data_IF_636367675604
#
_entry.id   IF_636367675604
#
_cell.length_a   1.000
_cell.length_b   1.000
_cell.length_c   1.000
_cell.angle_alpha   90.00
_cell.angle_beta   90.00
_cell.angle_gamma   90.00
#
_symmetry.space_group_name_H-M   'P 1'
#
loop_
_entity.id
_entity.type
_entity.pdbx_description
1 polymer ?
#
# COMPACT_ATOMS: atom_id res chain seq x y z
N UNK A 1 -5.42 -22.11 -8.69
CA UNK A 1 -4.80 -21.49 -7.75
C UNK A 1 -4.06 -22.35 -6.67
N UNK A 2 -3.17 -21.43 -6.08
CA UNK A 2 -1.98 -22.21 -5.59
C UNK A 2 -2.47 -21.85 -3.72
N UNK A 3 -1.67 -22.71 -2.66
CA UNK A 3 -2.32 -21.87 -1.17
C UNK A 3 -1.33 -20.76 -1.15
N UNK A 4 -0.07 -20.23 -1.96
CA UNK A 4 0.10 -19.29 -2.03
C UNK A 4 -0.28 -17.67 -2.43
N UNK A 5 -1.35 -18.04 -3.76
CA UNK A 5 -1.58 -17.25 -4.34
C UNK A 5 -3.39 -16.65 -3.32
N UNK A 6 -3.95 -18.05 -2.10
CA UNK A 6 -5.13 -17.97 -1.87
C UNK A 6 -4.48 -17.26 -0.43
N UNK A 7 -3.28 -17.71 0.37
CA UNK A 7 -3.09 -16.30 0.91
C UNK A 7 -2.51 -15.05 1.18
N UNK A 8 -2.06 -14.34 -0.38
CA UNK A 8 -1.86 -13.09 -0.99
C UNK A 8 -3.42 -12.76 -1.38
N UNK A 9 -4.37 -13.52 -1.91
CA UNK A 9 -5.57 -12.67 -1.90
C UNK A 9 -6.39 -12.32 -0.57
N UNK A 10 -5.93 -13.36 0.55
CA UNK A 10 -6.72 -13.19 2.15
C UNK A 10 -6.03 -12.24 2.31
N UNK A 11 -4.75 -12.03 2.17
CA UNK A 11 -3.33 -10.69 2.65
C UNK A 11 -4.41 -9.51 1.95
N UNK A 12 -4.72 -9.18 0.59
CA UNK A 12 -5.01 -8.22 0.00
C UNK A 12 -6.77 -7.75 0.36
N UNK A 13 -7.25 -8.78 0.85
CA UNK A 13 -8.65 -8.26 1.46
C UNK A 13 -9.03 -8.41 2.74
N UNK A 14 -8.14 -8.52 3.77
CA UNK A 14 -7.93 -8.08 4.99
C UNK A 14 -7.65 -6.66 4.82
N UNK A 15 -6.42 -6.07 4.09
CA UNK A 15 -6.22 -4.83 4.15
C UNK A 15 -7.25 -3.78 3.54
N UNK A 16 -7.93 -4.43 2.12
CA UNK A 16 -9.22 -3.92 2.11
C UNK A 16 -10.15 -3.93 2.90
N UNK A 17 -10.19 -4.70 3.86
CA UNK A 17 -11.69 -4.34 5.20
C UNK A 17 -11.03 -3.10 6.13
N UNK A 18 -9.79 -3.70 6.38
CA UNK A 18 -9.11 -2.44 7.32
C UNK A 18 -9.09 -0.92 6.76
N UNK A 19 -8.67 -0.71 5.95
CA UNK A 19 -8.66 0.46 5.04
C UNK A 19 -10.37 0.91 4.90
N UNK A 20 -10.90 0.52 4.51
CA UNK A 20 -12.63 0.60 4.58
C UNK A 20 -12.98 0.71 5.98
N UNK A 21 -12.80 0.20 7.00
CA UNK A 21 -12.88 0.22 8.13
C UNK A 21 -12.68 1.46 8.86
N UNK A 22 -11.60 2.31 8.13
CA UNK A 22 -10.40 2.97 8.99
C UNK A 22 -10.12 4.34 8.24
N UNK A 23 -11.22 4.47 7.18
CA UNK A 23 -11.26 5.73 6.10
C UNK A 23 -11.39 7.06 6.69
N UNK A 24 -12.54 7.22 7.53
CA UNK A 24 -12.58 8.41 8.19
C UNK A 24 -11.24 8.61 9.03
N UNK A 25 -10.37 7.95 9.84
CA UNK A 25 -9.49 7.76 10.72
C UNK A 25 -8.25 8.34 9.88
N UNK A 26 -8.27 7.46 8.42
CA UNK A 26 -6.79 7.83 7.49
C UNK A 26 -7.26 8.97 6.71
N UNK A 27 -8.58 9.91 6.85
CA UNK A 27 -8.38 11.11 6.27
C UNK A 27 -7.85 12.65 6.88
N UNK A 28 -8.34 11.72 8.28
CA UNK A 28 -7.66 12.89 9.36
C UNK A 28 -6.39 13.00 9.63
N UNK A 29 -6.10 11.84 9.63
CA UNK A 29 -4.34 11.45 9.98
C UNK A 29 -3.71 12.16 8.43
N UNK A 30 -3.85 12.02 7.09
CA UNK A 30 -3.63 12.51 5.71
C UNK A 30 -3.68 13.97 6.50
N UNK A 31 -4.70 14.87 6.69
CA UNK A 31 -4.45 16.17 6.70
C UNK A 31 -2.96 16.73 7.72
N UNK A 32 -3.19 15.57 8.91
CA UNK A 32 -1.90 16.12 10.09
C UNK A 32 -0.73 15.82 9.76
N UNK A 33 -0.84 14.34 8.72
CA UNK A 33 0.71 14.61 8.30
C UNK A 33 0.98 15.19 7.05
N UNK A 34 0.30 16.01 6.67
CA UNK A 34 0.27 16.41 5.03
C UNK A 34 1.01 17.78 5.51
N UNK A 35 0.07 18.27 7.04
CA UNK A 35 0.93 19.80 7.37
C UNK A 35 2.29 19.75 7.79
N UNK A 36 2.42 18.55 8.97
CA UNK A 36 3.76 18.35 9.48
C UNK A 36 4.99 18.42 8.20
N UNK A 37 4.95 17.65 7.08
CA UNK A 37 5.80 17.45 6.31
C UNK A 37 5.72 18.95 5.44
N UNK A 38 4.72 19.59 4.64
CA UNK A 38 4.88 20.59 4.56
C UNK A 38 5.92 21.44 5.76
N UNK A 39 4.93 21.67 6.77
CA UNK A 39 6.15 22.83 7.57
C UNK A 39 7.56 22.18 7.26
N UNK A 40 7.93 20.58 7.35
CA UNK A 40 9.24 20.52 7.25
C UNK A 40 10.01 20.46 6.17
N UNK A 41 9.45 20.40 4.99
CA UNK A 41 10.13 20.72 3.66
C UNK A 41 10.27 22.51 3.58
N UNK A 42 9.88 23.16 4.21
CA UNK A 42 10.34 24.77 4.79
C UNK A 42 9.93 25.36 3.08
N UNK A 43 8.44 25.16 2.82
CA UNK A 43 8.31 25.56 1.16
C UNK A 43 7.24 27.09 1.75
N UNK A 44 8.54 28.19 1.51
CA UNK A 44 8.11 29.49 1.61
C UNK A 44 7.14 30.39 1.18
N UNK A 45 6.23 29.64 0.02
CA UNK A 45 4.94 30.04 -0.73
C UNK A 45 3.90 28.67 -1.11
N UNK A 46 3.82 28.17 0.11
CA UNK A 46 2.91 26.77 0.27
C UNK A 46 1.33 27.32 0.74
N UNK A 47 0.55 28.15 -0.51
CA UNK A 47 -0.56 28.85 0.09
C UNK A 47 -1.97 27.63 0.27
N UNK A 48 -2.90 27.83 0.59
CA UNK A 48 -4.42 26.93 1.13
C UNK A 48 -4.69 26.82 -0.04
N UNK A 49 -4.57 27.00 -0.93
CA UNK A 49 -5.06 26.13 -2.51
C UNK A 49 -4.41 25.19 -3.02
N UNK A 50 -3.30 25.40 -2.83
CA UNK A 50 -1.64 24.55 -2.71
C UNK A 50 -1.98 23.11 -1.61
N UNK A 51 -2.59 23.80 -0.72
CA UNK A 51 -2.63 22.85 0.34
C UNK A 51 -4.04 22.00 0.41
N UNK A 52 -4.76 22.38 -0.35
CA UNK A 52 -6.31 21.81 -0.51
C UNK A 52 -6.22 20.66 -1.52
N UNK A 53 -5.08 21.42 -2.57
CA UNK A 53 -4.97 20.28 -4.18
C UNK A 53 -4.13 19.07 -3.70
N UNK A 54 -3.27 19.44 -2.76
CA UNK A 54 -2.34 18.49 -2.12
C UNK A 54 -3.26 17.34 -1.49
N UNK A 55 -4.09 18.19 -0.85
CA UNK A 55 -4.90 17.26 0.06
C UNK A 55 -6.04 16.55 -0.63
N UNK A 56 -6.75 17.18 -1.45
CA UNK A 56 -7.36 16.25 -2.32
C UNK A 56 -6.95 14.91 -3.53
N UNK A 57 -5.53 15.08 -3.70
CA UNK A 57 -4.87 14.35 -4.47
C UNK A 57 -4.35 13.14 -2.97
N UNK A 58 -4.11 13.39 -2.07
CA UNK A 58 -4.04 12.31 -1.16
C UNK A 58 -5.29 11.65 -0.88
N UNK A 59 -6.53 12.19 -1.14
CA UNK A 59 -8.17 11.53 -0.99
C UNK A 59 -8.43 10.48 -2.13
N UNK A 60 -7.88 11.07 -3.43
CA UNK A 60 -8.00 10.16 -4.26
C UNK A 60 -7.00 9.19 -4.50
N UNK A 61 -6.22 9.14 -4.37
CA UNK A 61 -4.97 7.78 -3.54
C UNK A 61 -5.56 7.21 -2.94
N UNK A 62 -5.89 7.58 -1.99
CA UNK A 62 -6.47 6.78 -0.82
C UNK A 62 -7.64 5.82 -1.43
N UNK A 63 -8.24 6.27 -2.01
CA UNK A 63 -9.80 5.70 -2.66
C UNK A 63 -8.96 4.84 -3.86
N UNK A 64 -8.22 5.25 -4.72
CA UNK A 64 -7.08 3.99 -5.48
C UNK A 64 -6.69 3.36 -5.20
N UNK A 65 -6.16 3.25 -3.99
CA UNK A 65 -5.34 2.34 -3.11
C UNK A 65 -6.19 0.92 -2.42
N UNK A 66 -7.01 1.67 -1.87
CA UNK A 66 -8.25 0.45 -1.28
C UNK A 66 -8.84 -0.08 -2.65
N UNK A 67 -9.18 1.09 -3.66
CA UNK A 67 -9.80 -0.39 -4.87
C UNK A 67 -8.62 -1.37 -5.33
N UNK A 68 -7.89 -1.02 -5.26
CA UNK A 68 -6.10 -1.75 -5.60
C UNK A 68 -6.47 -3.12 -4.94
N UNK A 69 -6.43 -3.19 -3.81
CA UNK A 69 -6.93 -4.04 -2.44
C UNK A 69 -8.02 -5.18 -2.63
N UNK A 70 -8.99 -4.15 -3.79
CA UNK A 70 -10.69 -5.16 -3.97
C UNK A 70 -10.68 -6.49 -4.55
N UNK A 71 -10.67 -7.13 -3.23
CA UNK A 71 -10.67 -8.71 -4.27
C UNK A 71 -11.04 -9.17 -5.10
N UNK A 72 -11.93 -8.17 -6.01
CA UNK A 72 -12.82 -8.35 -7.07
C UNK A 72 -10.96 -8.15 -8.50
N UNK A 73 -10.96 -7.29 -8.03
CA UNK A 73 -9.66 -6.63 -9.11
C UNK A 73 -7.92 -7.32 -8.92
N UNK A 74 -8.03 -7.83 -7.58
CA UNK A 74 -6.66 -8.96 -7.58
C UNK A 74 -6.77 -9.79 -8.10
N UNK A 75 -7.90 -10.63 -8.68
CA UNK A 75 -7.91 -11.28 -9.22
C UNK A 75 -7.38 -11.99 -10.51
N UNK A 76 -7.23 -10.93 -11.07
CA UNK A 76 -6.77 -10.96 -12.34
C UNK A 76 -4.93 -10.76 -12.60
N UNK A 77 -4.50 -10.43 -11.47
CA UNK A 77 -3.12 -9.56 -11.25
C UNK A 77 -2.24 -11.31 -11.10
N UNK A 78 -2.75 -12.28 -10.86
CA UNK A 78 -2.72 -13.77 -10.43
C UNK A 78 -2.38 -14.85 -11.28
N UNK A 79 -3.30 -14.86 -12.05
CA UNK A 79 -4.07 -15.59 -13.08
C UNK A 79 -3.36 -16.13 -14.35
N UNK A 80 -2.75 -14.92 -15.17
CA UNK A 80 -2.22 -14.97 -16.21
C UNK A 80 -0.87 -14.52 -16.56
N UNK A 81 -0.18 -15.07 -18.17
CA UNK A 81 1.50 -14.69 -18.18
C UNK A 81 1.42 -13.76 -19.01
N UNK A 82 0.54 -13.37 -19.19
CA UNK A 82 0.63 -12.19 -20.13
C UNK A 82 0.85 -10.48 -19.47
N UNK A 83 0.09 -10.92 -18.22
CA UNK A 83 0.44 -9.72 -16.93
C UNK A 83 1.24 -9.93 -15.99
N UNK A 84 2.22 -10.83 -16.16
CA UNK A 84 3.44 -11.06 -15.60
C UNK A 84 4.45 -10.07 -15.78
N UNK A 85 4.56 -9.06 -17.16
CA UNK A 85 5.49 -8.68 -18.04
C UNK A 85 4.87 -7.17 -17.06
N UNK A 86 3.24 -6.78 -17.60
CA UNK A 86 2.67 -5.50 -17.21
C UNK A 86 2.87 -4.92 -15.60
N UNK A 87 2.50 -6.63 -14.73
CA UNK A 87 2.54 -6.17 -13.43
C UNK A 87 3.70 -6.29 -12.95
N UNK A 88 4.80 -6.73 -13.69
CA UNK A 88 6.81 -6.54 -13.36
C UNK A 88 6.63 -5.04 -13.64
N UNK A 89 6.21 -4.67 -14.62
CA UNK A 89 6.39 -3.07 -15.18
C UNK A 89 5.47 -2.27 -14.37
N UNK A 90 4.31 -2.48 -13.34
CA UNK A 90 3.52 -1.82 -12.87
C UNK A 90 4.30 -1.62 -11.32
N UNK A 91 5.05 -3.05 -10.77
CA UNK A 91 5.84 -2.90 -9.66
C UNK A 91 7.40 -1.58 -9.96
N UNK A 92 7.33 -1.23 -10.94
CA UNK A 92 7.80 -0.16 -11.03
C UNK A 92 7.48 1.36 -11.48
N UNK A 93 6.23 1.54 -10.67
CA UNK A 93 6.10 2.72 -10.76
C UNK A 93 6.95 3.66 -10.82
N UNK A 94 6.93 4.82 -12.48
CA UNK A 94 8.04 5.76 -12.41
C UNK A 94 8.55 6.50 -11.78
N UNK A 95 8.23 6.53 -10.25
CA UNK A 95 8.71 7.04 -8.93
C UNK A 95 9.77 5.89 -7.87
N UNK A 96 9.07 4.56 -8.03
CA UNK A 96 9.32 3.53 -7.20
C UNK A 96 10.09 2.51 -7.55
N UNK A 97 10.31 1.49 -6.86
CA UNK A 97 11.08 0.21 -7.40
C UNK A 97 10.60 -0.56 -6.03
N UNK A 98 9.34 -1.07 -6.59
CA UNK A 98 8.96 -2.07 -5.32
C UNK A 98 8.61 -3.85 -5.92
N UNK A 99 9.95 -4.00 -6.45
CA UNK A 99 10.11 -5.20 -6.64
C UNK A 99 10.84 -6.16 -5.94
N UNK A 100 11.72 -5.33 -4.78
CA UNK A 100 12.27 -6.22 -3.89
C UNK A 100 10.76 -6.51 -2.85
N UNK A 101 10.37 -4.91 -2.43
CA UNK A 101 9.32 -5.28 -1.81
C UNK A 101 8.34 -7.16 -1.86
N UNK A 102 7.25 -6.38 -3.31
CA UNK A 102 7.15 -7.47 -3.92
C UNK A 102 7.76 -8.94 -4.19
N UNK A 103 8.85 -9.30 -3.94
CA UNK A 103 9.54 -10.65 -3.60
C UNK A 103 9.76 -11.17 -2.45
N UNK A 104 9.60 -10.17 -1.56
CA UNK A 104 9.78 -10.49 -0.22
C UNK A 104 8.31 -10.50 0.14
N UNK A 105 7.19 -9.93 -0.01
CA UNK A 105 5.78 -10.69 0.15
C UNK A 105 5.47 -12.41 -0.31
N UNK A 106 5.85 -12.46 -1.64
CA UNK A 106 5.87 -13.40 -2.22
C UNK A 106 6.47 -14.60 -1.60
N UNK A 107 7.65 -14.47 -1.11
CA UNK A 107 8.00 -15.51 -0.24
C UNK A 107 7.65 -15.81 1.23
N UNK A 108 7.53 -14.63 1.79
CA UNK A 108 7.24 -15.05 2.86
C UNK A 108 5.54 -15.45 3.26
N UNK A 109 4.58 -15.42 2.33
CA UNK A 109 3.49 -15.60 1.81
C UNK A 109 3.28 -17.25 1.60
N UNK A 110 4.74 -18.02 1.05
CA UNK A 110 4.95 -19.06 0.27
C UNK A 110 5.37 -19.76 1.65
N UNK A 111 6.09 -18.91 2.14
CA UNK A 111 6.89 -20.15 3.58
C UNK A 111 5.87 -20.14 4.65
N UNK A 112 4.85 -19.42 4.85
CA UNK A 112 3.46 -19.50 5.49
C UNK A 112 2.76 -20.36 4.85
N UNK A 113 2.48 -20.20 3.74
CA UNK A 113 2.04 -21.16 2.91
C UNK A 113 2.01 -22.87 3.20
N UNK A 114 3.00 -23.32 3.04
CA UNK A 114 3.75 -24.33 3.48
C UNK A 114 3.46 -25.31 4.74
N UNK A 115 3.01 -24.73 6.05
CA UNK A 115 2.76 -25.07 7.23
C UNK A 115 1.31 -25.72 6.95
N UNK A 116 1.06 -27.03 7.28
CA UNK A 116 -0.41 -27.40 8.11
C UNK A 116 -1.22 -26.74 6.57
N UNK A 117 -2.51 -27.11 7.56
CA UNK A 117 -3.90 -26.65 6.84
C UNK A 117 -4.20 -25.23 7.31
N UNK A 118 -4.73 -25.02 4.94
CA UNK A 118 -4.85 -23.53 4.90
C UNK A 118 -6.32 -22.83 5.60
N UNK A 119 -6.64 -22.96 5.24
CA UNK A 119 -8.38 -22.86 5.18
C UNK A 119 -8.39 -22.52 6.40
N UNK A 120 -8.11 -22.94 7.78
CA UNK A 120 -8.53 -22.60 9.23
C UNK A 120 -7.99 -21.31 9.07
N UNK A 121 -6.49 -21.87 9.09
CA UNK A 121 -5.66 -20.46 9.51
C UNK A 121 -5.67 -19.37 8.27
N UNK A 122 -6.51 -19.00 7.13
CA UNK A 122 -5.96 -18.34 6.21
C UNK A 122 -5.91 -16.36 6.66
N UNK A 123 -7.29 -16.56 7.28
CA UNK A 123 -7.36 -14.96 8.11
C UNK A 123 -5.79 -14.54 9.07
N UNK A 124 -5.65 -15.51 10.37
CA UNK A 124 -4.80 -15.47 11.33
C UNK A 124 -3.16 -15.66 10.11
N UNK A 125 -3.04 -16.21 9.03
CA UNK A 125 -1.85 -15.80 7.93
C UNK A 125 -1.62 -14.31 7.18
N UNK A 126 -2.82 -14.32 7.16
CA UNK A 126 -3.37 -12.67 6.33
C UNK A 126 -2.69 -11.62 7.23
N UNK A 127 -3.57 -11.71 8.37
CA UNK A 127 -3.00 -11.00 9.61
C UNK A 127 -1.58 -10.58 9.61
N UNK A 128 -1.08 -11.62 9.90
CA UNK A 128 0.78 -11.85 10.55
C UNK A 128 1.70 -11.58 9.11
N UNK A 129 1.45 -11.53 7.85
CA UNK A 129 1.85 -11.27 6.58
C UNK A 129 1.62 -9.41 6.74
N UNK A 130 0.06 -8.99 7.26
CA UNK A 130 0.12 -7.52 7.12
C UNK A 130 0.83 -7.06 8.39
N UNK A 131 1.09 -7.69 9.23
CA UNK A 131 2.02 -7.21 10.77
C UNK A 131 3.44 -7.34 10.46
N UNK A 132 3.91 -8.59 10.12
CA UNK A 132 5.23 -8.08 9.35
C UNK A 132 5.48 -7.35 8.31
N UNK A 133 4.60 -7.47 7.30
CA UNK A 133 5.27 -6.83 5.77
C UNK A 133 4.31 -5.55 5.93
N UNK A 134 3.34 -5.25 6.35
CA UNK A 134 2.97 -4.03 5.93
C UNK A 134 1.88 -3.90 4.82
N UNK A 135 1.09 -2.75 4.29
CA UNK A 135 0.66 -2.58 3.06
C UNK A 135 1.48 -2.53 1.88
N UNK A 136 1.59 -3.30 0.96
CA UNK A 136 2.34 -3.15 -0.22
C UNK A 136 1.68 -2.56 -1.27
N UNK A 137 2.78 -1.51 -2.02
CA UNK A 137 4.09 -1.29 -1.87
C UNK A 137 4.34 0.02 -1.07
N UNK A 138 3.87 0.15 -0.49
CA UNK A 138 4.05 1.69 0.72
C UNK A 138 5.41 1.35 1.52
N UNK A 139 6.29 0.49 1.89
CA UNK A 139 7.61 0.43 2.52
C UNK A 139 8.26 0.87 1.32
N UNK A 140 8.18 0.78 0.17
CA UNK A 140 8.99 1.30 -1.73
C UNK A 140 8.99 2.73 -1.66
N UNK A 141 7.87 3.23 -1.02
CA UNK A 141 6.85 4.46 -1.62
C UNK A 141 7.79 4.95 -0.36
N UNK A 142 7.52 4.93 0.49
CA UNK A 142 7.97 5.34 1.80
C UNK A 142 9.18 5.66 1.71
N UNK A 143 10.49 4.63 1.26
CA UNK A 143 11.88 4.52 1.19
C UNK A 143 12.69 5.41 0.53
N UNK A 144 11.32 5.64 -0.88
CA UNK A 144 12.10 6.74 -2.13
C UNK A 144 11.72 8.20 -1.62
N UNK A 145 10.34 8.52 -0.93
CA UNK A 145 10.35 9.83 -0.24
C UNK A 145 11.46 10.18 0.54
N UNK A 146 11.84 9.26 1.63
CA UNK A 146 12.81 9.90 1.95
C UNK A 146 14.56 9.79 1.65
N UNK A 147 14.68 9.24 0.93
CA UNK A 147 15.82 8.80 -0.65
C UNK A 147 16.07 10.17 -0.76
N UNK A 148 15.02 10.91 -1.13
CA UNK A 148 14.42 12.11 -2.05
C UNK A 148 13.47 12.88 -2.04
N UNK A 149 13.41 13.83 -0.47
CA UNK A 149 12.00 14.32 -0.39
C UNK A 149 11.55 15.15 -1.51
N UNK A 150 10.72 15.20 -2.46
CA UNK A 150 9.78 16.26 -3.31
C UNK A 150 8.35 16.10 -2.98
N UNK A 151 7.78 17.64 -3.25
CA UNK A 151 6.48 17.83 -3.28
C UNK A 151 5.93 16.87 -4.39
N UNK A 152 6.41 16.39 -5.93
CA UNK A 152 5.74 15.21 -6.33
C UNK A 152 5.35 13.93 -5.81
N UNK A 153 6.24 13.56 -4.81
CA UNK A 153 6.38 12.16 -4.00
C UNK A 153 4.97 12.28 -2.93
N UNK A 154 5.13 13.48 -2.44
CA UNK A 154 4.27 14.19 -1.15
C UNK A 154 3.21 13.35 -0.89
N UNK A 155 1.90 13.06 -2.03
CA UNK A 155 0.58 12.87 -1.79
C UNK A 155 0.83 11.14 -1.29
N UNK A 156 1.63 10.23 -2.28
CA UNK A 156 1.82 8.93 -2.41
C UNK A 156 2.60 8.79 -0.98
N UNK A 157 3.92 9.21 -0.45
CA UNK A 157 4.12 9.49 1.08
C UNK A 157 3.18 9.39 1.88
N UNK A 158 2.49 10.33 2.27
CA UNK A 158 1.57 10.90 2.98
C UNK A 158 0.38 9.61 3.25
N UNK A 159 0.08 9.08 1.84
CA UNK A 159 -1.05 7.99 1.99
C UNK A 159 -0.24 6.76 2.16
N UNK A 160 0.79 6.09 2.04
CA UNK A 160 1.73 5.30 2.56
C UNK A 160 2.12 5.00 4.11
N UNK A 161 2.39 6.46 4.70
CA UNK A 161 2.52 6.46 5.96
C UNK A 161 1.76 6.40 6.69
N UNK A 162 0.14 6.70 5.95
CA UNK A 162 -0.61 6.65 6.80
C UNK A 162 -1.64 5.50 7.30
N UNK A 163 -1.69 4.52 6.06
CA UNK A 163 -1.93 3.28 5.31
C UNK A 163 -1.15 2.62 6.52
N UNK A 164 0.63 2.50 6.64
CA UNK A 164 1.63 1.71 7.26
C UNK A 164 0.77 2.30 9.02
N UNK A 165 0.52 3.01 9.28
CA UNK A 165 0.16 3.59 10.75
C UNK A 165 -1.23 3.08 11.39
N UNK A 166 -1.91 2.54 10.33
CA UNK A 166 -3.44 1.94 10.73
C UNK A 166 -2.89 0.26 10.85
N UNK A 167 -2.45 0.03 9.75
CA UNK A 167 -2.77 -1.91 9.30
C UNK A 167 -1.71 -2.05 10.69
N UNK A 168 -0.93 -1.70 10.78
CA UNK A 168 0.56 -2.03 12.19
C UNK A 168 -0.11 -1.76 13.32
#
# INVERSE_FOLDING_TARGET
>A
MTDTSLLLKAYYEALYERLQANKELLIRKIEELLTKEIEKLGIEDFDGDKFAAYLEACLAFVDERIETYNPFGIQYTFDQTRYREAFELELQLDWYDSRVEFKNLVREARSKAQTGEMEERLGFLAEELIKELGAFPDKSIISAYKAEPCLRKLPDYIVARTIEDIVR
#
